data_IF_606320280654
#
_entry.id   IF_606320280654
#
_cell.length_a   1.000
_cell.length_b   1.000
_cell.length_c   1.000
_cell.angle_alpha   90.00
_cell.angle_beta   90.00
_cell.angle_gamma   90.00
#
_symmetry.space_group_name_H-M   'P 1'
#
loop_
_entity.id
_entity.type
_entity.pdbx_description
1 polymer ?
#
# COMPACT_ATOMS: atom_id res chain seq x y z
N UNK A 1 -8.53 26.71 -7.11
CA UNK A 1 -7.51 26.55 -8.36
C UNK A 1 -6.60 25.86 -7.19
N UNK A 2 -5.78 24.99 -7.67
CA UNK A 2 -5.15 24.26 -7.44
C UNK A 2 -3.99 24.93 -7.30
N UNK A 3 -2.79 24.98 -6.56
CA UNK A 3 -1.48 25.69 -6.37
C UNK A 3 -0.40 24.14 -6.74
N UNK A 4 0.42 24.44 -8.02
CA UNK A 4 0.81 22.85 -8.08
C UNK A 4 2.40 23.70 -8.42
N UNK A 5 3.63 23.19 -7.98
CA UNK A 5 4.76 23.47 -8.39
C UNK A 5 5.17 23.18 -9.48
N UNK A 6 5.93 24.33 -10.53
CA UNK A 6 6.39 24.31 -11.90
C UNK A 6 7.17 23.02 -11.86
N UNK A 7 8.05 22.88 -11.28
CA UNK A 7 8.23 21.57 -11.49
C UNK A 7 7.52 20.23 -11.99
N UNK A 8 6.56 19.93 -11.54
CA UNK A 8 5.86 19.24 -11.32
C UNK A 8 4.67 19.56 -12.60
N UNK A 9 4.60 20.30 -12.63
CA UNK A 9 3.81 21.19 -13.90
C UNK A 9 4.14 21.19 -15.64
N UNK A 10 5.51 20.63 -15.28
CA UNK A 10 6.60 21.09 -16.51
C UNK A 10 6.95 19.51 -16.60
N UNK A 11 7.08 18.69 -15.49
CA UNK A 11 7.57 16.82 -15.97
C UNK A 11 5.52 16.07 -16.18
N UNK A 12 4.78 16.57 -15.36
CA UNK A 12 3.28 16.33 -16.19
C UNK A 12 3.38 16.44 -17.86
N UNK A 13 3.26 18.09 -18.24
CA UNK A 13 2.93 18.37 -19.24
C UNK A 13 4.31 17.77 -20.39
N UNK A 14 5.36 17.92 -20.45
CA UNK A 14 6.61 17.07 -21.00
C UNK A 14 7.12 16.15 -21.11
N UNK A 15 6.66 14.62 -20.12
CA UNK A 15 7.56 13.85 -20.03
C UNK A 15 6.12 12.67 -20.07
N UNK A 16 5.44 13.32 -18.60
CA UNK A 16 4.04 12.19 -18.90
C UNK A 16 2.62 12.09 -19.93
N UNK A 17 2.81 13.36 -20.19
CA UNK A 17 1.00 13.42 -20.87
C UNK A 17 1.52 12.90 -22.53
N UNK A 18 3.26 12.83 -22.46
CA UNK A 18 3.42 12.70 -23.95
C UNK A 18 3.12 11.69 -24.38
N UNK A 19 2.25 11.64 -25.74
CA UNK A 19 1.69 10.43 -26.47
C UNK A 19 0.38 9.79 -25.53
N UNK A 20 -0.10 10.22 -24.90
CA UNK A 20 -1.60 9.95 -23.98
C UNK A 20 -2.87 10.53 -24.51
N UNK A 21 -2.61 11.34 -25.34
CA UNK A 21 -4.24 11.94 -26.07
C UNK A 21 -4.56 12.32 -24.93
N UNK A 22 -4.46 13.48 -24.14
CA UNK A 22 -4.75 13.61 -22.62
C UNK A 22 -4.44 15.20 -22.69
N UNK A 23 -4.90 16.62 -22.81
CA UNK A 23 -4.19 17.76 -21.83
C UNK A 23 -4.16 18.16 -21.25
N UNK A 24 -3.57 19.06 -20.78
CA UNK A 24 -2.79 19.12 -19.22
C UNK A 24 -3.89 20.39 -18.72
N UNK A 25 -4.55 20.78 -18.80
CA UNK A 25 -5.63 21.21 -18.91
C UNK A 25 -6.83 20.80 -18.53
N UNK A 26 -7.11 19.58 -18.84
CA UNK A 26 -8.30 18.19 -18.59
C UNK A 26 -7.79 17.74 -17.57
N UNK A 27 -6.25 17.14 -17.62
CA UNK A 27 -6.32 16.64 -16.54
C UNK A 27 -6.09 17.23 -14.79
N UNK A 28 -5.79 18.95 -15.29
CA UNK A 28 -5.93 19.27 -14.03
C UNK A 28 -7.08 19.40 -13.36
N UNK A 29 -7.71 19.91 -14.32
CA UNK A 29 -9.17 20.31 -14.07
C UNK A 29 -10.06 19.12 -13.62
N UNK A 30 -9.69 18.06 -13.70
CA UNK A 30 -10.01 16.40 -13.92
C UNK A 30 -9.70 15.68 -11.52
N UNK A 31 -8.52 16.47 -12.01
CA UNK A 31 -8.00 16.31 -10.77
C UNK A 31 -8.25 16.75 -9.45
N UNK A 32 -8.49 18.59 -9.84
CA UNK A 32 -9.20 19.35 -9.15
C UNK A 32 -10.34 18.35 -8.66
N UNK A 33 -11.45 18.32 -9.62
CA UNK A 33 -12.78 17.59 -9.25
C UNK A 33 -12.62 16.67 -8.63
N UNK A 34 -11.81 15.57 -8.50
CA UNK A 34 -11.44 14.19 -7.66
C UNK A 34 -10.66 14.75 -6.20
N UNK A 35 -10.16 15.61 -6.11
CA UNK A 35 -9.69 16.20 -4.93
C UNK A 35 -10.43 17.05 -4.27
N UNK A 36 -11.24 17.71 -4.63
CA UNK A 36 -12.60 18.10 -4.02
C UNK A 36 -13.37 17.58 -3.22
N UNK A 37 -13.80 16.23 -4.30
CA UNK A 37 -14.63 15.08 -4.10
C UNK A 37 -14.33 14.36 -2.66
N UNK A 38 -12.90 13.95 -2.80
CA UNK A 38 -12.26 12.66 -2.08
C UNK A 38 -11.33 12.96 -0.86
N UNK A 39 -11.15 14.68 -0.95
CA UNK A 39 -10.21 15.09 -0.01
C UNK A 39 -10.93 15.18 1.59
N UNK A 40 -12.13 16.15 1.58
CA UNK A 40 -12.85 15.38 3.08
C UNK A 40 -13.10 14.09 3.40
N UNK A 41 -13.48 13.33 2.47
CA UNK A 41 -13.65 12.00 3.25
C UNK A 41 -12.22 11.29 3.43
N UNK A 42 -11.01 11.53 2.97
CA UNK A 42 -9.72 11.36 3.46
C UNK A 42 -9.60 11.70 4.81
N UNK A 43 -9.75 12.64 4.99
CA UNK A 43 -9.59 13.33 6.05
C UNK A 43 -10.70 12.75 7.32
N UNK A 44 -12.12 12.61 7.52
CA UNK A 44 -12.57 11.85 8.16
C UNK A 44 -12.52 10.47 8.68
N UNK A 45 -11.73 9.12 7.34
CA UNK A 45 -11.10 8.62 7.57
C UNK A 45 -9.87 8.75 8.91
N UNK A 46 -9.20 9.64 8.63
CA UNK A 46 -8.03 9.70 9.34
C UNK A 46 -8.56 9.84 10.76
N UNK A 47 -9.53 10.87 10.76
CA UNK A 47 -10.59 10.87 12.08
C UNK A 47 -10.75 9.96 13.39
N UNK A 48 -11.55 9.16 12.01
CA UNK A 48 -11.96 8.04 12.37
C UNK A 48 -11.11 6.64 13.12
N UNK A 49 -9.76 6.91 12.90
CA UNK A 49 -8.43 6.10 13.24
C UNK A 49 -8.62 7.08 14.89
N UNK A 50 -8.11 7.87 14.59
CA UNK A 50 -7.66 8.81 15.61
C UNK A 50 -8.70 8.45 16.72
N UNK A 51 -10.31 8.73 16.75
CA UNK A 51 -11.09 8.49 17.78
C UNK A 51 -11.42 7.19 18.40
N UNK A 52 -11.17 5.89 17.26
CA UNK A 52 -10.60 4.77 17.89
C UNK A 52 -9.76 4.53 18.66
N UNK A 53 -8.65 4.99 18.46
CA UNK A 53 -7.38 4.78 19.05
C UNK A 53 -7.38 5.44 20.45
N UNK A 54 -7.81 6.59 20.30
CA UNK A 54 -8.18 7.24 21.61
C UNK A 54 -9.17 6.08 22.61
N UNK A 55 -10.31 5.68 21.83
CA UNK A 55 -11.24 4.73 22.25
C UNK A 55 -10.86 3.27 23.29
N UNK A 56 -9.95 2.86 22.41
CA UNK A 56 -8.95 1.77 22.69
C UNK A 56 -7.71 2.48 24.04
N UNK A 57 -7.33 3.45 23.93
CA UNK A 57 -5.89 3.78 24.52
C UNK A 57 -7.16 4.19 26.30
N UNK A 58 -7.91 5.30 26.27
CA UNK A 58 -9.52 4.91 27.45
C UNK A 58 -9.63 3.82 28.06
N UNK A 59 -10.07 2.71 27.12
CA UNK A 59 -10.35 1.73 27.51
C UNK A 59 -9.50 0.69 28.33
N UNK A 60 -8.07 0.93 28.21
CA UNK A 60 -7.16 0.20 28.66
C UNK A 60 -6.14 1.29 29.90
N UNK A 61 -6.28 2.43 29.67
CA UNK A 61 -5.98 3.24 30.91
C UNK A 61 -6.96 3.33 31.79
N UNK A 62 -8.93 3.17 31.62
CA UNK A 62 -9.06 2.61 32.95
C UNK A 62 -9.51 1.63 33.66
N UNK A 63 -9.02 0.32 33.03
CA UNK A 63 -8.92 -0.77 33.80
C UNK A 63 -7.31 -1.33 34.05
N UNK A 64 -6.42 -0.14 34.25
CA UNK A 64 -4.92 -0.46 34.66
C UNK A 64 -4.69 -1.57 35.66
N UNK A 65 -3.88 -2.49 35.88
CA UNK A 65 -3.76 -2.78 36.68
C UNK A 65 -4.81 -4.59 36.70
N UNK A 66 -6.07 -4.42 36.33
CA UNK A 66 -6.87 -5.43 36.29
C UNK A 66 -6.35 -6.23 35.13
N UNK A 67 -6.66 -7.93 35.36
CA UNK A 67 -6.50 -8.83 34.32
C UNK A 67 -7.45 -8.91 33.49
N UNK A 68 -6.38 -8.62 31.85
CA UNK A 68 -7.43 -8.98 30.97
C UNK A 68 -8.66 -9.26 30.58
N UNK A 69 -9.59 -9.00 30.22
CA UNK A 69 -11.24 -9.76 30.02
C UNK A 69 -11.26 -9.79 28.50
N UNK A 70 -11.06 -11.07 27.87
CA UNK A 70 -10.85 -11.15 26.39
C UNK A 70 -12.47 -10.53 26.03
N UNK A 71 -12.98 -11.46 26.19
CA UNK A 71 -14.59 -11.43 25.95
C UNK A 71 -15.59 -9.85 26.33
N UNK A 72 -15.30 -9.01 27.27
CA UNK A 72 -15.59 -7.54 27.53
C UNK A 72 -14.57 -7.04 26.19
N UNK A 73 -13.29 -7.26 26.47
CA UNK A 73 -12.54 -6.68 25.07
C UNK A 73 -12.76 -6.45 24.16
N UNK A 74 -13.72 -7.70 22.95
CA UNK A 74 -14.01 -8.24 22.05
C UNK A 74 -15.77 -7.31 22.09
N UNK A 75 -16.41 -7.53 22.69
CA UNK A 75 -17.52 -6.85 23.26
C UNK A 75 -17.06 -4.94 23.18
N UNK A 76 -16.48 -4.60 23.69
CA UNK A 76 -16.17 -3.02 23.64
C UNK A 76 -15.61 -3.06 22.15
N UNK A 77 -14.69 -3.74 21.62
CA UNK A 77 -13.95 -3.18 19.70
C UNK A 77 -15.20 -3.39 18.89
N UNK A 78 -16.47 -4.06 19.14
CA UNK A 78 -17.60 -4.31 18.52
C UNK A 78 -18.58 -2.95 18.58
N UNK A 79 -18.79 -2.72 19.91
CA UNK A 79 -19.39 -1.39 20.63
C UNK A 79 -18.78 0.11 19.77
N UNK A 80 -17.40 0.27 19.53
CA UNK A 80 -16.71 1.16 18.68
C UNK A 80 -16.72 1.10 17.49
N UNK A 81 -17.52 -0.18 16.67
CA UNK A 81 -17.01 -0.02 15.39
C UNK A 81 -15.94 -0.94 14.94
N UNK A 82 -15.15 -0.85 15.59
CA UNK A 82 -13.37 -1.07 15.34
C UNK A 82 -13.41 -3.02 14.65
N UNK A 83 -14.62 -3.65 15.66
CA UNK A 83 -14.75 -5.33 14.39
C UNK A 83 -16.27 -5.02 14.13
N UNK A 84 -16.50 -5.58 12.63
CA UNK A 84 -17.56 -5.22 11.89
C UNK A 84 -18.07 -6.56 12.04
N UNK A 85 -19.49 -6.81 12.16
CA UNK A 85 -19.94 -8.44 11.72
C UNK A 85 -20.01 -8.63 10.39
N UNK A 86 -19.16 -9.78 10.17
CA UNK A 86 -18.92 -10.78 9.08
C UNK A 86 -20.16 -11.03 8.04
N UNK A 87 -20.09 -10.07 6.69
CA UNK A 87 -21.63 -10.10 5.94
C UNK A 87 -21.63 -11.76 5.07
N UNK A 88 -20.67 -12.13 5.54
CA UNK A 88 -20.99 -13.56 4.60
C UNK A 88 -20.08 -14.19 3.57
N UNK A 89 -20.65 -15.15 2.73
CA UNK A 89 -19.47 -15.67 1.90
C UNK A 89 -20.19 -14.97 0.66
N UNK A 90 -19.04 -14.52 -0.38
CA UNK A 90 -19.55 -14.20 -1.09
C UNK A 90 -17.98 -14.49 -2.29
N UNK A 91 -17.95 -14.28 -3.81
CA UNK A 91 -16.66 -14.49 -4.60
C UNK A 91 -16.40 -13.51 -5.30
N UNK A 92 -15.19 -13.14 -5.13
CA UNK A 92 -14.45 -11.69 -6.03
C UNK A 92 -15.03 -11.90 -7.64
N UNK A 93 -15.07 -10.56 -8.08
CA UNK A 93 -15.58 -10.64 -9.37
C UNK A 93 -14.40 -9.90 -10.10
N UNK A 94 -13.34 -9.79 -9.94
CA UNK A 94 -12.27 -9.08 -10.64
C UNK A 94 -11.38 -10.19 -12.00
N UNK A 95 -11.21 -9.14 -12.87
CA UNK A 95 -11.20 -9.90 -14.27
C UNK A 95 -10.14 -8.89 -14.59
N UNK A 96 -9.68 -9.31 -16.30
CA UNK A 96 -8.58 -8.64 -16.98
C UNK A 96 -7.46 -8.82 -16.13
N UNK A 97 -7.01 -9.62 -15.21
CA UNK A 97 -5.72 -9.52 -14.35
C UNK A 97 -4.32 -10.67 -15.10
N UNK A 98 -3.56 -9.79 -15.23
CA UNK A 98 -2.28 -10.55 -15.54
C UNK A 98 -1.79 -12.10 -14.77
N UNK A 99 -1.21 -12.77 -15.34
CA UNK A 99 -0.80 -14.40 -15.11
C UNK A 99 -0.23 -14.38 -13.79
N UNK A 100 0.52 -13.42 -13.79
CA UNK A 100 1.75 -13.16 -12.65
C UNK A 100 0.84 -12.61 -11.56
N UNK A 101 -0.05 -12.53 -11.24
CA UNK A 101 -1.22 -12.00 -10.07
C UNK A 101 -2.08 -12.89 -9.94
N UNK A 102 -2.48 -13.38 -11.20
CA UNK A 102 -3.68 -14.81 -11.28
C UNK A 102 -3.47 -15.88 -10.87
N UNK A 103 -2.50 -16.61 -11.61
CA UNK A 103 -2.41 -18.09 -11.78
C UNK A 103 -0.92 -18.44 -11.51
N UNK A 104 0.17 -17.63 -11.40
CA UNK A 104 1.37 -18.12 -10.65
C UNK A 104 1.89 -17.50 -9.54
N UNK A 105 2.57 -18.36 -8.54
CA UNK A 105 2.61 -18.62 -7.24
C UNK A 105 4.28 -18.18 -7.48
N UNK A 106 5.08 -17.26 -7.01
CA UNK A 106 5.95 -16.87 -6.86
C UNK A 106 6.48 -15.60 -5.96
N UNK A 107 7.86 -15.80 -5.80
CA UNK A 107 8.54 -14.22 -5.41
C UNK A 107 7.82 -12.47 -5.55
N UNK A 108 7.49 -11.85 -4.84
CA UNK A 108 7.68 -10.37 -5.09
C UNK A 108 8.29 -9.66 -4.88
N UNK A 109 9.18 -8.94 -5.36
CA UNK A 109 10.37 -7.92 -4.63
C UNK A 109 9.38 -6.80 -4.54
N UNK A 110 10.21 -6.09 -3.32
CA UNK A 110 9.55 -4.43 -3.40
C UNK A 110 10.93 -3.79 -3.51
N UNK A 111 11.27 -2.41 -4.42
CA UNK A 111 12.49 -1.59 -4.16
C UNK A 111 11.90 -0.57 -4.55
N UNK A 112 12.70 0.74 -3.65
CA UNK A 112 12.39 1.74 -3.98
C UNK A 112 12.41 2.48 -5.06
N UNK A 113 11.45 3.23 -5.81
CA UNK A 113 11.50 3.69 -6.94
C UNK A 113 12.65 4.83 -7.55
N UNK A 114 12.63 5.57 -6.60
CA UNK A 114 13.55 6.82 -6.30
C UNK A 114 14.95 6.50 -6.64
N UNK A 115 15.37 5.09 -6.62
CA UNK A 115 16.40 4.41 -7.42
C UNK A 115 16.94 3.80 -8.58
N UNK A 116 16.52 4.28 -9.56
CA UNK A 116 16.97 4.17 -11.19
C UNK A 116 17.88 2.48 -11.28
N UNK A 117 18.53 2.48 -10.22
CA UNK A 117 19.47 1.19 -10.56
C UNK A 117 18.82 -0.28 -9.86
N UNK A 118 17.98 0.33 -8.25
CA UNK A 118 17.93 -0.63 -8.51
C UNK A 118 16.15 -0.97 -8.72
N UNK A 119 15.52 -0.25 -9.64
CA UNK A 119 14.21 -0.60 -9.74
C UNK A 119 14.61 -1.09 -11.23
N UNK A 120 15.75 -0.94 -12.23
CA UNK A 120 16.13 -1.98 -13.06
C UNK A 120 16.89 -3.15 -12.92
N UNK A 121 16.99 -3.00 -11.85
CA UNK A 121 17.80 -4.98 -11.32
C UNK A 121 16.41 -5.16 -10.97
N UNK A 122 15.39 -4.43 -10.00
CA UNK A 122 14.58 -5.44 -9.72
C UNK A 122 13.08 -5.56 -10.85
N UNK A 123 13.24 -4.95 -12.13
CA UNK A 123 12.28 -5.44 -13.08
C UNK A 123 13.29 -6.49 -13.86
N UNK A 124 14.55 -6.53 -14.00
CA UNK A 124 15.65 -7.96 -14.97
C UNK A 124 15.46 -8.80 -13.61
N UNK A 125 14.90 -8.71 -12.48
CA UNK A 125 14.45 -10.15 -11.25
C UNK A 125 13.84 -11.01 -11.69
N UNK A 126 12.51 -10.75 -12.66
CA UNK A 126 12.31 -11.83 -13.42
C UNK A 126 12.77 -13.12 -13.48
N UNK A 127 14.64 -12.93 -13.51
CA UNK A 127 14.97 -13.74 -14.29
C UNK A 127 16.46 -13.63 -13.25
N UNK A 128 16.87 -14.61 -12.96
CA UNK A 128 18.36 -14.52 -12.18
C UNK A 128 18.83 -16.16 -12.42
N UNK A 129 20.37 -16.11 -12.13
CA UNK A 129 21.22 -17.08 -12.32
C UNK A 129 21.21 -17.64 -11.10
N UNK A 130 20.91 -18.68 -10.76
CA UNK A 130 20.50 -19.39 -9.60
C UNK A 130 22.42 -19.88 -9.16
N UNK A 131 23.33 -19.82 -10.07
CA UNK A 131 24.42 -20.23 -9.28
C UNK A 131 25.02 -19.01 -8.71
N UNK A 132 24.89 -17.71 -9.37
CA UNK A 132 25.22 -16.57 -8.33
C UNK A 132 24.32 -16.40 -7.18
N UNK A 133 23.12 -16.52 -7.44
CA UNK A 133 22.80 -16.60 -5.83
C UNK A 133 23.07 -17.68 -5.15
N UNK A 134 23.61 -19.39 -5.38
CA UNK A 134 24.43 -19.55 -4.73
C UNK A 134 25.68 -19.87 -4.48
N UNK A 135 26.63 -19.71 -4.63
CA UNK A 135 27.68 -19.03 -5.12
C UNK A 135 28.50 -17.77 -4.20
N UNK A 136 27.03 -16.42 -3.92
CA UNK A 136 27.23 -15.00 -3.77
C UNK A 136 26.58 -15.06 -2.57
N UNK A 137 26.29 -15.81 -1.91
CA UNK A 137 25.30 -16.03 -0.78
C UNK A 137 25.70 -17.11 0.08
N UNK A 138 25.62 -16.91 1.26
CA UNK A 138 25.79 -18.52 2.83
C UNK A 138 24.76 -19.64 2.12
N UNK A 139 24.25 -19.88 1.48
CA UNK A 139 23.62 -21.01 1.04
C UNK A 139 24.80 -21.94 0.69
N UNK A 140 25.53 -22.00 0.35
CA UNK A 140 26.82 -22.80 0.43
C UNK A 140 27.63 -22.32 1.69
N UNK A 141 28.33 -23.36 2.13
CA UNK A 141 29.29 -23.12 3.37
C UNK A 141 30.59 -22.66 2.73
N UNK A 142 31.36 -22.23 3.05
CA UNK A 142 32.56 -21.56 3.30
C UNK A 142 34.02 -22.68 3.90
N UNK A 143 33.29 -24.05 4.18
CA UNK A 143 33.84 -24.85 5.42
C UNK A 143 34.96 -25.48 4.37
N UNK A 144 36.35 -26.02 4.70
CA UNK A 144 36.43 -27.35 4.15
C UNK A 144 37.29 -26.60 2.63
N UNK A 145 37.74 -25.45 2.30
CA UNK A 145 38.17 -24.91 1.18
C UNK A 145 37.01 -24.42 -0.33
N UNK A 146 36.11 -24.12 0.17
CA UNK A 146 34.72 -24.17 -0.50
C UNK A 146 34.84 -22.69 -0.64
#
# INVERSE_FOLDING_TARGET
>A
MLQISDDLKIFLSNEVLDGLGMSSEYFWSSFEEILNEFSPRNKELLEKREIIQSQIDKWHIERRGTIHNHVEYKDFLKEIGYLVEDQGDFHISTNNVDPEIKTISGPQLVVPVMNARFALNAANARWGSLYDALYGTDIISEDDGA
#
